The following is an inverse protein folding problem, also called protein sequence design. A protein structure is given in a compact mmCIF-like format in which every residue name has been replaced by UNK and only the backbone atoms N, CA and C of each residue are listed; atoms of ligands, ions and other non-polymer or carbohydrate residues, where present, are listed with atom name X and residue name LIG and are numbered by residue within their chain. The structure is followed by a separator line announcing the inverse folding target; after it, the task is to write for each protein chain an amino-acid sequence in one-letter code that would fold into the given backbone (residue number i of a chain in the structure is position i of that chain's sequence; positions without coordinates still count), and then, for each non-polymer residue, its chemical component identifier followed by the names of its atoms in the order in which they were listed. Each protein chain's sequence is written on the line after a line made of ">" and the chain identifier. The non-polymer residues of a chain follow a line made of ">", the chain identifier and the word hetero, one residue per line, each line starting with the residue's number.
data_IF_180190755395
#
_entry.id   IF_180190755395
#
_cell.length_a   1.000
_cell.length_b   1.000
_cell.length_c   1.000
_cell.angle_alpha   90.00
_cell.angle_beta   90.00
_cell.angle_gamma   90.00
#
_symmetry.space_group_name_H-M   'P 1'
#
loop_
_entity.id
_entity.type
_entity.pdbx_description
1 polymer ?
#
# COMPACT_ATOMS: atom_id res chain seq x y z
N UNK A 1 15.48 25.74 -6.15
CA UNK A 1 13.76 26.36 -4.73
C UNK A 1 13.35 25.94 -5.50
N UNK A 2 12.96 26.10 -6.99
CA UNK A 2 12.03 25.88 -7.71
C UNK A 2 11.85 24.15 -8.07
N UNK A 3 12.43 23.65 -8.07
CA UNK A 3 12.57 22.12 -8.50
C UNK A 3 12.35 21.41 -7.46
N UNK A 4 12.23 21.89 -6.18
CA UNK A 4 11.77 20.97 -4.92
C UNK A 4 10.42 20.92 -4.06
N UNK A 5 10.29 22.38 -4.77
CA UNK A 5 8.75 22.70 -4.41
C UNK A 5 7.69 21.87 -5.05
N UNK A 6 7.81 21.66 -6.35
CA UNK A 6 7.31 21.04 -7.37
C UNK A 6 7.16 19.58 -7.35
N UNK A 7 8.41 18.85 -6.94
CA UNK A 7 8.53 17.57 -6.01
C UNK A 7 7.45 17.35 -4.90
N UNK A 8 7.42 18.44 -3.94
CA UNK A 8 6.45 17.96 -2.38
C UNK A 8 4.95 18.56 -3.17
N UNK A 9 4.70 19.36 -4.15
CA UNK A 9 3.62 19.14 -4.94
C UNK A 9 2.66 18.12 -5.95
N UNK A 10 4.35 17.49 -6.77
CA UNK A 10 4.03 16.44 -7.31
C UNK A 10 3.45 15.20 -6.32
N UNK A 11 4.36 14.83 -5.44
CA UNK A 11 4.12 14.26 -4.43
C UNK A 11 2.70 13.82 -3.56
N UNK A 12 2.05 15.20 -3.40
CA UNK A 12 0.95 15.89 -3.09
C UNK A 12 -0.53 15.26 -4.08
N UNK A 13 -0.42 15.69 -5.55
CA UNK A 13 -1.34 15.52 -5.97
C UNK A 13 -1.28 14.19 -7.34
N UNK A 14 -0.09 13.68 -6.75
CA UNK A 14 -0.19 13.23 -7.55
C UNK A 14 0.09 11.48 -7.24
N UNK A 15 0.20 11.35 -5.46
CA UNK A 15 0.50 10.09 -4.84
C UNK A 15 -0.50 10.00 -3.59
N UNK A 16 -0.59 11.21 -2.82
CA UNK A 16 -0.86 11.45 -1.28
C UNK A 16 -2.48 11.29 -1.87
N UNK A 17 -3.21 12.62 -2.65
CA UNK A 17 -4.37 12.45 -2.65
C UNK A 17 -4.73 11.95 -3.56
N UNK A 18 -4.45 11.23 -4.82
CA UNK A 18 -5.52 9.74 -4.49
C UNK A 18 -5.14 8.83 -3.87
N UNK A 19 -4.31 8.35 -3.45
CA UNK A 19 -4.23 7.08 -2.26
C UNK A 19 -5.45 7.78 -1.21
N UNK A 20 -5.52 8.58 -0.42
CA UNK A 20 -6.42 9.58 0.34
C UNK A 20 -7.64 9.45 0.05
N UNK A 21 -8.01 10.31 -1.14
CA UNK A 21 -9.36 10.35 -1.72
C UNK A 21 -9.83 9.31 -2.66
N UNK A 22 -8.88 8.67 -3.30
CA UNK A 22 -9.33 7.50 -4.25
C UNK A 22 -8.87 8.43 -5.45
N UNK A 23 -8.49 7.51 -6.74
CA UNK A 23 -8.50 8.31 -8.04
C UNK A 23 -7.22 7.58 -9.00
N UNK A 24 -6.37 8.36 -9.69
CA UNK A 24 -5.60 7.87 -10.86
C UNK A 24 -3.99 8.13 -9.82
N UNK A 25 -3.29 6.97 -9.49
CA UNK A 25 -1.88 7.53 -9.06
C UNK A 25 -1.22 7.47 -10.60
N UNK A 26 -0.26 8.68 -10.05
CA UNK A 26 0.84 9.06 -11.20
C UNK A 26 1.84 9.27 -10.60
N UNK A 27 2.65 7.97 -10.53
CA UNK A 27 4.18 7.99 -9.78
C UNK A 27 5.41 8.77 -10.92
N UNK A 28 6.57 9.78 -10.37
CA UNK A 28 7.23 9.90 -11.26
C UNK A 28 8.51 9.56 -11.13
N UNK A 29 9.72 10.08 -11.28
CA UNK A 29 11.34 9.56 -11.44
C UNK A 29 11.08 9.00 -9.70
N UNK A 30 12.03 7.97 -9.45
CA UNK A 30 11.89 7.73 -7.99
C UNK A 30 12.78 8.22 -7.40
N UNK A 31 12.03 8.35 -5.62
CA UNK A 31 12.88 9.61 -5.01
C UNK A 31 14.10 9.20 -4.31
N UNK A 32 14.23 8.18 -3.58
CA UNK A 32 15.10 7.11 -3.58
C UNK A 32 15.30 7.92 -1.95
N UNK A 33 16.37 6.77 -0.96
CA UNK A 33 16.29 7.05 0.25
C UNK A 33 17.34 8.69 0.59
N UNK A 34 17.86 9.26 0.25
CA UNK A 34 19.00 10.07 0.39
C UNK A 34 18.05 11.51 0.22
N UNK A 35 16.51 11.50 -0.63
CA UNK A 35 15.95 12.82 -0.93
C UNK A 35 14.25 12.53 0.04
N UNK A 36 13.77 11.32 0.41
CA UNK A 36 12.87 10.96 0.83
C UNK A 36 12.95 11.83 2.29
N UNK A 37 13.37 11.91 3.52
CA UNK A 37 13.74 12.94 4.70
C UNK A 37 12.89 14.00 4.50
N UNK A 38 14.09 14.60 3.84
CA UNK A 38 14.18 16.09 2.91
C UNK A 38 12.88 16.72 2.59
N UNK A 39 12.22 15.81 1.46
CA UNK A 39 10.75 15.77 1.16
C UNK A 39 10.02 15.57 1.93
N UNK A 40 9.85 14.77 3.12
CA UNK A 40 8.67 14.46 3.93
C UNK A 40 8.69 15.65 4.45
N UNK A 41 9.76 16.23 5.26
CA UNK A 41 9.54 17.11 6.27
C UNK A 41 9.28 18.37 5.68
N UNK A 42 9.26 18.77 4.30
CA UNK A 42 8.78 20.25 3.34
C UNK A 42 7.51 19.89 3.05
N UNK A 43 6.88 18.20 3.05
CA UNK A 43 5.43 18.57 3.15
C UNK A 43 4.87 18.32 4.28
N UNK A 44 5.18 18.29 5.11
CA UNK A 44 4.72 18.46 6.87
C UNK A 44 4.70 19.30 7.07
N UNK A 45 5.77 20.71 6.31
CA UNK A 45 5.30 21.84 6.94
C UNK A 45 4.55 22.81 5.79
N UNK A 46 4.66 22.39 4.78
CA UNK A 46 4.50 23.13 3.45
C UNK A 46 3.01 23.14 2.42
N UNK A 47 2.16 21.99 2.77
CA UNK A 47 1.03 22.48 2.11
C UNK A 47 -0.15 23.83 2.16
N UNK A 48 -0.46 23.99 1.76
CA UNK A 48 -1.95 25.13 1.56
C UNK A 48 -3.11 24.39 2.49
N UNK A 49 -3.27 25.07 3.51
CA UNK A 49 -4.44 24.28 4.18
C UNK A 49 -5.71 23.96 3.79
N UNK A 50 -6.35 24.90 2.69
CA UNK A 50 -7.26 24.34 1.66
C UNK A 50 -7.10 22.76 1.45
N UNK A 51 -5.61 22.81 0.94
CA UNK A 51 -5.52 20.92 0.06
C UNK A 51 -5.58 19.92 1.01
N UNK A 52 -5.17 20.57 2.57
CA UNK A 52 -5.20 19.54 3.72
C UNK A 52 -6.08 19.38 4.17
N UNK A 53 -7.15 19.84 3.66
CA UNK A 53 -8.97 20.02 4.63
C UNK A 53 -9.52 19.13 4.07
N UNK A 54 -9.51 18.61 2.56
CA UNK A 54 -9.99 17.31 2.00
C UNK A 54 -9.55 16.13 2.22
N UNK A 55 -7.71 16.18 2.38
CA UNK A 55 -7.33 15.00 2.86
C UNK A 55 -7.86 14.49 4.21
N UNK A 56 -8.18 15.22 5.33
CA UNK A 56 -8.61 15.09 6.48
C UNK A 56 -10.04 14.65 6.90
N UNK A 57 -11.15 15.24 5.88
CA UNK A 57 -12.40 15.32 5.90
C UNK A 57 -11.95 13.47 5.11
N UNK A 58 -11.29 12.93 4.53
CA UNK A 58 -11.48 11.61 3.97
C UNK A 58 -10.90 10.38 4.68
N UNK A 59 -9.81 10.97 5.60
CA UNK A 59 -9.72 10.38 6.46
C UNK A 59 -10.11 10.10 7.81
N UNK A 60 -10.88 11.30 8.65
CA UNK A 60 -11.88 10.81 9.29
C UNK A 60 -13.28 9.90 8.61
N UNK A 61 -13.45 10.12 7.81
CA UNK A 61 -14.54 9.54 7.06
C UNK A 61 -14.23 7.78 7.16
N UNK A 62 -12.65 7.69 6.89
CA UNK A 62 -11.84 5.88 6.61
C UNK A 62 -12.20 5.93 8.05
N UNK A 63 -11.66 6.44 8.89
CA UNK A 63 -11.59 5.90 10.21
C UNK A 63 -12.83 5.84 10.91
N UNK A 64 -13.87 6.57 10.68
CA UNK A 64 -14.91 6.18 11.21
C UNK A 64 -15.72 5.20 11.12
N UNK A 65 -14.99 4.48 9.70
CA UNK A 65 -15.19 2.98 10.03
C UNK A 65 -14.87 1.79 11.13
N UNK A 66 -14.15 2.41 11.81
CA UNK A 66 -13.78 1.46 12.67
C UNK A 66 -13.97 2.30 14.22
N UNK A 67 -13.85 3.38 14.22
CA UNK A 67 -14.59 4.09 15.42
C UNK A 67 -15.29 5.69 15.56
N UNK A 68 -16.53 5.75 15.88
CA UNK A 68 -16.69 7.04 15.86
C UNK A 68 -15.72 8.32 16.60
N UNK A 69 -15.17 8.86 15.74
CA UNK A 69 -14.44 10.44 16.05
C UNK A 69 -14.78 11.17 14.91
N UNK A 70 -14.23 12.65 15.63
CA UNK A 70 -14.48 13.76 14.31
C UNK A 70 -13.51 14.55 13.95
N UNK A 71 -12.16 14.33 14.01
CA UNK A 71 -11.23 14.85 13.99
C UNK A 71 -10.08 13.75 14.19
N UNK A 72 -9.16 13.97 13.23
CA UNK A 72 -7.81 12.73 13.51
C UNK A 72 -6.58 13.91 13.00
N UNK A 73 -5.33 13.90 13.53
CA UNK A 73 -4.27 14.87 13.33
C UNK A 73 -3.80 14.94 12.31
N UNK A 74 -3.19 15.89 11.65
CA UNK A 74 -2.90 15.94 10.41
C UNK A 74 -1.59 14.85 10.27
N UNK A 75 -0.97 14.85 8.56
CA UNK A 75 -0.26 13.97 8.57
C UNK A 75 1.00 14.33 8.97
N UNK A 76 1.46 13.36 9.60
CA UNK A 76 2.97 13.42 10.15
C UNK A 76 3.80 13.19 9.50
N UNK A 77 5.29 13.23 9.97
CA UNK A 77 6.26 13.13 9.16
C UNK A 77 6.42 11.47 8.87
N UNK A 78 6.41 10.86 9.46
CA UNK A 78 6.44 9.19 9.28
C UNK A 78 5.21 8.83 8.27
N UNK A 79 4.25 9.26 8.02
CA UNK A 79 3.24 9.15 7.10
C UNK A 79 3.63 9.82 5.99
N UNK A 80 4.54 10.80 5.44
CA UNK A 80 4.86 11.45 4.44
C UNK A 80 6.05 10.24 3.99
N UNK A 81 6.58 9.68 4.51
CA UNK A 81 7.85 8.96 4.88
C UNK A 81 7.39 7.56 4.42
N UNK A 82 6.30 7.18 4.70
CA UNK A 82 5.26 6.05 4.10
C UNK A 82 5.20 6.14 2.83
N UNK A 83 4.15 7.66 2.38
CA UNK A 83 3.75 7.94 0.69
C UNK A 83 5.00 7.49 0.53
N UNK A 84 5.93 8.30 0.76
CA UNK A 84 6.95 7.99 -0.32
C UNK A 84 7.33 7.14 -0.58
N UNK A 85 7.43 5.83 0.32
CA UNK A 85 7.75 4.48 0.30
C UNK A 85 6.55 3.77 -0.69
N UNK A 86 5.42 4.21 -1.05
CA UNK A 86 4.39 3.75 -1.54
C UNK A 86 4.57 4.19 -3.11
N UNK A 87 4.91 5.28 -3.33
CA UNK A 87 5.44 6.04 -4.40
C UNK A 87 6.27 5.26 -5.17
N UNK A 88 7.32 4.97 -4.61
CA UNK A 88 8.80 4.37 -5.07
C UNK A 88 8.48 2.53 -4.96
N UNK A 89 7.66 2.02 -4.25
CA UNK A 89 7.25 0.52 -4.87
C UNK A 89 6.39 0.38 -5.60
N UNK A 90 4.90 1.74 -6.07
CA UNK A 90 4.46 1.67 -7.50
C UNK A 90 5.53 1.80 -8.48
N UNK A 91 6.28 3.20 -8.40
CA UNK A 91 7.71 3.25 -9.62
C UNK A 91 7.70 2.03 -9.93
N UNK A 92 8.79 0.93 -8.99
CA UNK A 92 9.60 0.15 -9.34
C UNK A 92 9.21 -1.09 -9.86
N UNK A 93 7.61 -0.99 -10.68
CA UNK A 93 6.80 -2.23 -11.30
C UNK A 93 6.64 -1.39 -12.10
N UNK A 94 7.22 -0.55 -12.87
CA UNK A 94 7.36 -0.05 -14.14
C UNK A 94 8.60 -0.67 -14.87
N UNK A 95 8.05 -1.44 -16.14
CA UNK A 95 9.47 -2.29 -16.46
C UNK A 95 10.61 -0.96 -16.91
N UNK A 96 10.47 0.38 -17.80
CA UNK A 96 11.06 1.23 -17.75
C UNK A 96 11.86 1.91 -16.92
N UNK A 97 11.98 1.66 -15.80
CA UNK A 97 12.82 2.34 -14.12
C UNK A 97 14.05 1.30 -14.60
N UNK A 98 13.72 -0.13 -14.87
CA UNK A 98 15.27 -0.83 -15.72
C UNK A 98 15.57 -0.37 -17.11
N UNK A 99 16.31 0.07 -17.45
CA UNK A 99 17.22 0.19 -18.36
C UNK A 99 18.21 -0.53 -18.92
N UNK A 100 18.68 -0.77 -20.40
CA UNK A 100 19.35 -1.08 -20.74
C UNK A 100 20.90 -0.39 -20.31
N UNK A 101 20.74 0.45 -19.52
CA UNK A 101 21.99 1.83 -19.43
C UNK A 101 22.15 1.72 -17.81
N UNK A 102 20.79 1.39 -17.07
CA UNK A 102 20.93 1.40 -15.80
C UNK A 102 20.04 -0.20 -15.06
N UNK A 103 20.74 -1.55 -15.41
CA UNK A 103 19.82 -2.68 -15.03
C UNK A 103 20.30 -2.63 -13.67
N UNK A 104 18.77 -3.22 -12.58
CA UNK A 104 18.61 -3.27 -11.45
C UNK A 104 18.21 -2.30 -10.75
N UNK A 105 17.93 -1.01 -11.62
CA UNK A 105 17.63 0.67 -10.85
C UNK A 105 16.11 0.26 -10.38
N UNK A 106 15.54 -0.60 -10.62
CA UNK A 106 14.15 -0.91 -10.02
C UNK A 106 14.32 -1.75 -8.50
N UNK A 107 15.26 -2.64 -8.73
CA UNK A 107 15.70 -3.07 -7.12
C UNK A 107 16.05 -2.29 -6.13
N UNK A 108 17.25 -1.47 -6.28
CA UNK A 108 17.45 -0.53 -5.99
C UNK A 108 16.89 0.68 -5.76
N UNK A 109 15.55 0.81 -6.03
CA UNK A 109 14.72 1.93 -5.61
C UNK A 109 13.62 1.53 -4.52
N UNK A 110 13.28 -0.86 -4.69
CA UNK A 110 12.63 -1.26 -3.54
C UNK A 110 13.35 -0.94 -2.48
N UNK A 111 15.12 -1.26 -2.40
CA UNK A 111 16.03 -1.51 -1.24
C UNK A 111 15.50 0.30 -0.96
N UNK A 112 15.39 1.18 -1.45
CA UNK A 112 15.29 2.31 -0.96
C UNK A 112 14.32 2.81 -0.23
N UNK A 113 12.87 2.11 -1.13
CA UNK A 113 11.74 1.90 -0.12
C UNK A 113 12.06 1.55 1.36
N UNK A 114 12.55 -0.10 1.28
CA UNK A 114 12.53 -0.48 2.72
C UNK A 114 13.82 0.51 3.72
N UNK A 115 14.22 0.83 3.08
CA UNK A 115 15.44 1.57 3.89
C UNK A 115 14.69 3.14 4.70
N UNK A 116 13.73 3.93 4.19
CA UNK A 116 12.64 4.47 4.21
C UNK A 116 11.91 4.57 5.20
N UNK A 117 11.48 2.70 5.05
CA UNK A 117 10.37 2.44 5.89
C UNK A 117 11.06 1.97 7.11
N UNK A 118 12.39 1.95 7.06
CA UNK A 118 13.52 1.29 8.46
C UNK A 118 13.64 2.83 9.65
N UNK A 119 13.35 3.88 8.92
CA UNK A 119 13.44 5.05 9.79
C UNK A 119 11.72 5.38 10.34
N UNK A 120 10.79 4.77 10.01
CA UNK A 120 9.61 4.25 10.69
C UNK A 120 8.80 3.58 11.54
N UNK A 121 9.11 4.15 12.85
CA UNK A 121 8.88 3.04 14.01
C UNK A 121 7.46 2.53 13.94
N UNK A 122 6.98 1.81 14.40
CA UNK A 122 5.26 1.16 14.84
C UNK A 122 4.46 2.17 15.73
N UNK A 123 3.01 2.30 15.15
CA UNK A 123 2.68 3.25 15.77
C UNK A 123 2.65 3.40 17.29
N UNK A 124 3.15 4.30 18.22
CA UNK A 124 3.11 4.37 19.47
C UNK A 124 2.02 4.21 20.40
N UNK A 125 0.54 4.55 19.54
CA UNK A 125 -0.27 4.71 20.35
C UNK A 125 -1.69 4.46 19.33
N UNK A 126 -2.96 3.89 19.89
CA UNK A 126 -4.06 3.61 19.07
C UNK A 126 -4.66 4.43 18.12
N UNK A 127 -4.28 5.80 18.85
CA UNK A 127 -4.58 7.23 18.00
C UNK A 127 -3.82 7.06 16.44
N UNK A 128 -2.52 6.81 16.57
CA UNK A 128 -1.11 6.81 15.25
C UNK A 128 -1.87 5.91 14.62
N UNK A 129 -2.07 4.36 15.40
CA UNK A 129 -2.12 3.43 14.42
C UNK A 129 -3.83 3.26 13.63
N UNK A 130 -4.60 4.23 13.99
CA UNK A 130 -5.78 5.08 13.30
C UNK A 130 -5.58 5.93 12.34
N UNK A 131 -4.62 6.75 12.92
CA UNK A 131 -4.09 7.76 11.83
C UNK A 131 -3.86 7.15 10.39
N UNK A 132 -2.55 6.08 10.76
CA UNK A 132 -1.80 5.60 9.60
C UNK A 132 -2.97 4.35 8.61
N UNK A 133 -4.07 4.03 9.57
CA UNK A 133 -5.06 3.28 8.75
C UNK A 133 -5.45 4.00 7.62
N UNK A 134 -6.36 5.32 8.43
CA UNK A 134 -6.86 5.84 7.59
C UNK A 134 -6.25 6.88 6.29
N UNK A 135 -4.93 6.88 6.46
CA UNK A 135 -3.95 7.07 5.71
C UNK A 135 -4.10 6.27 4.11
N UNK A 136 -3.68 4.98 4.75
CA UNK A 136 -2.95 3.26 4.10
C UNK A 136 -4.44 2.54 4.06
N UNK A 137 -5.53 3.03 4.06
CA UNK A 137 -6.47 1.72 3.65
C UNK A 137 -6.93 1.31 2.38
N UNK A 138 -6.46 2.41 1.69
CA UNK A 138 -6.42 1.56 -0.30
C UNK A 138 -5.44 1.18 -0.50
N UNK A 139 -4.26 1.20 -0.16
CA UNK A 139 -2.60 1.04 -0.22
C UNK A 139 -3.01 -0.83 -1.14
N UNK A 140 -3.76 -1.76 -0.50
CA UNK A 140 -3.73 -2.90 -1.24
C UNK A 140 -5.12 -2.86 -2.32
N UNK A 141 -5.68 -1.64 -2.24
CA UNK A 141 -6.59 -1.48 -3.31
C UNK A 141 -6.24 -0.85 -5.08
N UNK A 142 -5.15 -0.22 -4.94
CA UNK A 142 -4.13 -0.25 -6.14
C UNK A 142 -4.60 -1.09 -6.97
N UNK A 143 -4.47 -0.88 -8.03
CA UNK A 143 -4.55 -1.52 -9.34
C UNK A 143 -4.29 -0.22 -10.43
N UNK A 144 -3.37 -1.16 -11.48
CA UNK A 144 -2.48 -0.61 -12.42
C UNK A 144 -3.35 -1.18 -14.12
N UNK A 145 -3.80 -0.50 -14.65
CA UNK A 145 -4.66 -0.80 -16.02
C UNK A 145 -3.46 -1.02 -17.18
N UNK A 146 -3.33 -2.40 -17.40
CA UNK A 146 -2.08 -2.21 -18.64
C UNK A 146 -2.87 -2.67 -20.20
N UNK A 147 -2.20 -2.53 -20.69
CA UNK A 147 -2.63 -2.30 -22.29
C UNK A 147 -2.43 -3.83 -23.11
N UNK A 148 -2.53 -4.64 -23.31
CA UNK A 148 -1.78 -6.01 -24.04
C UNK A 148 -2.23 -5.83 -25.82
N UNK A 149 -1.39 -5.77 -26.47
CA UNK A 149 -1.32 -5.61 -28.06
C UNK A 149 -0.92 -6.52 -28.81
N UNK A 150 -1.39 -6.86 -29.26
CA UNK A 150 -1.25 -8.42 -30.30
C UNK A 150 -1.37 -8.16 -31.51
N UNK A 151 -0.78 -8.46 -32.33
CA UNK A 151 -0.43 -8.91 -33.59
C UNK A 151 -0.01 -9.48 -34.58
N UNK A 152 -0.21 -9.56 -35.88
CA UNK A 152 0.06 -11.01 -36.68
C UNK A 152 1.72 -11.48 -36.35
N UNK A 153 2.74 -10.78 -36.09
CA UNK A 153 3.74 -11.09 -35.79
C UNK A 153 4.20 -10.95 -34.08
N UNK A 154 3.29 -10.57 -33.47
CA UNK A 154 3.48 -11.23 -31.54
C UNK A 154 2.69 -10.18 -30.99
N UNK A 155 3.11 -10.22 -29.47
CA UNK A 155 2.47 -9.16 -28.31
C UNK A 155 3.35 -8.47 -27.83
N UNK A 156 2.94 -7.37 -27.06
CA UNK A 156 3.55 -6.34 -26.15
C UNK A 156 2.74 -6.40 -25.63
N UNK A 157 2.87 -5.80 -23.80
CA UNK A 157 2.03 -5.25 -22.97
C UNK A 157 2.64 -4.05 -22.32
N UNK A 158 1.90 -2.98 -22.44
CA UNK A 158 2.68 -1.82 -22.05
C UNK A 158 1.80 -1.58 -20.51
N UNK A 159 2.56 -1.30 -19.60
CA UNK A 159 2.42 -1.08 -17.85
C UNK A 159 1.95 -0.08 -17.71
N UNK A 160 0.72 0.19 -17.51
CA UNK A 160 -0.15 1.31 -17.26
C UNK A 160 -0.06 2.78 -18.14
N UNK A 161 0.35 2.28 -19.32
CA UNK A 161 0.23 3.51 -20.38
C UNK A 161 -0.06 2.87 -21.64
N UNK A 162 -0.62 4.29 -22.10
CA UNK A 162 -1.35 3.90 -23.68
C UNK A 162 0.07 2.90 -24.22
N UNK A 163 -0.41 2.37 -25.58
CA UNK A 163 0.49 1.92 -26.81
C UNK A 163 0.69 3.07 -28.22
N UNK A 164 2.19 2.72 -28.04
CA UNK A 164 2.68 3.56 -29.80
C UNK A 164 1.40 3.78 -30.52
N UNK A 165 0.79 4.87 -30.67
CA UNK A 165 0.04 4.79 -31.97
C UNK A 165 0.26 4.07 -33.71
N UNK A 166 1.97 3.87 -33.92
CA UNK A 166 2.46 3.12 -34.38
C UNK A 166 2.15 1.87 -34.68
N UNK A 167 1.65 1.10 -33.55
CA UNK A 167 2.03 -0.18 -33.02
C UNK A 167 -0.11 -0.33 -33.13
N UNK A 168 -0.59 0.50 -33.05
CA UNK A 168 -1.93 0.49 -33.16
C UNK A 168 -2.64 0.76 -34.86
N UNK A 169 -1.91 0.95 -35.74
CA UNK A 169 -2.25 1.22 -37.14
C UNK A 169 -2.35 -0.19 -38.09
N UNK A 170 -3.29 0.34 -38.89
CA UNK A 170 -3.36 -1.29 -39.68
C UNK A 170 -3.94 -2.19 -39.05
N UNK A 171 -5.14 -2.04 -38.23
CA UNK A 171 -5.77 -3.10 -37.18
C UNK A 171 -6.21 -4.04 -38.24
N UNK A 172 -6.64 -3.96 -39.46
CA UNK A 172 -7.25 -5.20 -39.93
C UNK A 172 -6.26 -6.10 -40.96
N UNK A 173 -4.99 -5.19 -41.51
CA UNK A 173 -3.83 -5.55 -41.79
C UNK A 173 -2.99 -6.64 -41.63
N UNK A 174 -3.23 -5.99 -40.07
CA UNK A 174 -1.79 -6.29 -39.04
C UNK A 174 -2.04 -7.54 -38.21
N UNK A 175 -3.66 -7.60 -38.21
CA UNK A 175 -5.05 -8.59 -37.03
C UNK A 175 -4.13 -7.73 -35.98
N UNK A 176 -4.69 -6.27 -35.51
CA UNK A 176 -3.93 -5.94 -34.25
C UNK A 176 -5.27 -5.87 -33.52
N UNK A 177 -5.12 -6.15 -31.63
CA UNK A 177 -5.83 -6.49 -30.77
C UNK A 177 -5.31 -5.62 -29.38
N UNK A 178 -6.04 -4.69 -29.37
CA UNK A 178 -5.91 -4.45 -27.76
C UNK A 178 -6.78 -4.64 -27.05
N UNK A 179 -6.24 -5.04 -25.61
CA UNK A 179 -7.13 -5.10 -24.42
C UNK A 179 -6.51 -4.81 -23.53
N UNK A 180 -7.62 -3.57 -22.58
CA UNK A 180 -7.17 -3.54 -21.28
C UNK A 180 -6.59 -4.79 -20.01
N UNK A 181 -5.84 -5.19 -18.90
CA UNK A 181 -5.81 -6.10 -18.81
C UNK A 181 -5.61 -4.97 -17.29
N UNK A 182 -6.28 -5.74 -16.17
CA UNK A 182 -6.06 -5.46 -14.62
C UNK A 182 -5.03 -5.94 -13.67
N UNK A 183 -4.26 -5.22 -13.35
CA UNK A 183 -2.82 -5.75 -12.44
C UNK A 183 -3.39 -5.67 -11.01
N UNK A 184 -3.70 -6.38 -10.03
CA UNK A 184 -3.51 -5.80 -8.79
C UNK A 184 -2.46 -5.65 -8.26
N UNK A 185 -1.95 -4.98 -7.07
CA UNK A 185 -0.70 -4.82 -6.20
C UNK A 185 -0.02 -6.27 -6.32
N UNK A 186 -0.72 -7.07 -5.75
CA UNK A 186 0.08 -8.85 -5.95
C UNK A 186 0.30 -9.22 -7.66
N UNK A 187 0.10 -8.51 -9.01
CA UNK A 187 0.58 -9.15 -9.92
C UNK A 187 1.26 -7.87 -10.62
N UNK A 188 1.53 -6.42 -10.16
CA UNK A 188 1.79 -5.44 -10.94
C UNK A 188 3.23 -5.81 -11.20
N UNK A 189 3.80 -7.03 -10.63
CA UNK A 189 5.63 -7.18 -10.81
C UNK A 189 5.38 -7.93 -12.19
N UNK A 190 4.46 -7.91 -12.78
CA UNK A 190 4.21 -8.45 -14.66
C UNK A 190 5.42 -7.85 -15.44
N UNK A 191 6.59 -7.92 -15.46
CA UNK A 191 7.13 -7.57 -16.41
C UNK A 191 8.80 -6.67 -16.02
N UNK A 192 8.19 -6.11 -14.66
CA UNK A 192 9.35 -5.75 -13.65
C UNK A 192 10.87 -6.81 -13.28
N UNK A 193 11.72 -6.15 -13.58
CA UNK A 193 13.43 -6.32 -13.18
C UNK A 193 13.11 -7.09 -11.69
N UNK A 194 12.05 -6.63 -11.06
CA UNK A 194 12.39 -6.51 -9.04
C UNK A 194 11.83 -7.16 -9.16
N UNK A 195 12.01 -8.34 -8.05
CA UNK A 195 11.32 -9.61 -7.56
C UNK A 195 10.31 -9.51 -6.76
N UNK A 196 9.11 -10.41 -7.35
CA UNK A 196 8.50 -10.68 -6.34
C UNK A 196 8.76 -10.96 -4.45
N UNK A 197 9.57 -11.18 -4.58
CA UNK A 197 9.75 -11.33 -2.95
C UNK A 197 10.49 -10.04 -2.88
N UNK A 198 10.82 -8.95 -3.31
CA UNK A 198 11.52 -7.75 -2.95
C UNK A 198 10.42 -7.18 -2.64
N UNK A 199 9.24 -7.12 -3.87
CA UNK A 199 8.02 -6.48 -3.15
C UNK A 199 6.90 -6.50 -2.33
N UNK A 200 6.83 -8.18 -2.50
CA UNK A 200 6.50 -8.42 -1.01
C UNK A 200 7.21 -8.04 0.06
N UNK A 201 8.30 -8.19 0.48
CA UNK A 201 8.80 -7.74 1.63
C UNK A 201 9.00 -6.22 1.67
N UNK A 202 8.61 -4.89 0.95
CA UNK A 202 8.24 -3.53 1.18
C UNK A 202 6.81 -3.77 1.45
N UNK A 203 6.21 -4.44 1.23
CA UNK A 203 4.38 -4.20 1.54
C UNK A 203 4.34 -4.76 2.77
N UNK A 204 5.03 -5.81 2.95
CA UNK A 204 5.22 -6.64 4.74
C UNK A 204 5.79 -5.50 5.56
N UNK A 205 6.69 -4.63 4.89
CA UNK A 205 7.45 -3.73 5.88
C UNK A 205 6.22 -2.18 6.18
N UNK A 206 5.50 -1.87 4.65
CA UNK A 206 4.75 -1.01 5.17
C UNK A 206 3.32 -1.17 6.06
N UNK A 207 2.93 -2.65 6.02
CA UNK A 207 1.44 -3.00 7.02
C UNK A 207 2.31 -3.38 7.77
N UNK A 208 3.53 -3.68 8.07
CA UNK A 208 3.68 -3.67 10.10
C UNK A 208 3.75 -2.23 10.71
N UNK A 209 3.88 -1.15 9.78
CA UNK A 209 3.66 -0.08 10.50
C UNK A 209 1.91 0.47 10.39
N UNK A 210 1.39 -0.06 9.81
CA UNK A 210 -0.14 0.18 9.61
C UNK A 210 -1.16 -1.35 10.29
N UNK A 211 -1.12 -1.76 10.95
CA UNK A 211 -1.50 -2.68 12.22
C UNK A 211 -2.80 -2.85 11.76
N UNK A 212 -3.84 -1.60 11.95
CA UNK A 212 -5.09 -2.37 11.70
C UNK A 212 -5.43 -1.58 10.44
N UNK A 213 -4.80 -1.69 9.18
CA UNK A 213 -4.71 -1.71 7.83
C UNK A 213 -4.55 -3.03 7.59
N UNK A 214 -3.76 -4.03 8.40
CA UNK A 214 -2.58 -4.83 8.03
C UNK A 214 -3.75 -5.94 8.57
N UNK A 215 -4.80 -5.89 9.77
CA UNK A 215 -5.93 -6.38 9.94
C UNK A 215 -7.08 -6.72 8.76
N UNK A 216 -7.38 -5.51 8.31
CA UNK A 216 -8.36 -5.20 8.27
C UNK A 216 -8.26 -5.77 6.77
N UNK A 217 -7.25 -6.03 6.46
CA UNK A 217 -6.80 -6.95 5.05
C UNK A 217 -6.44 -8.14 5.14
N UNK A 218 -6.60 -8.87 6.38
CA UNK A 218 -5.98 -10.03 6.67
C UNK A 218 -6.15 -11.13 5.43
N UNK A 219 -7.33 -11.21 4.88
CA UNK A 219 -7.75 -12.36 3.91
C UNK A 219 -7.37 -12.10 2.48
N UNK A 220 -6.46 -10.89 2.29
CA UNK A 220 -5.33 -11.04 1.19
C UNK A 220 -4.25 -12.24 1.09
N UNK A 221 -4.54 -12.10 -0.61
CA UNK A 221 -4.02 -13.12 -1.45
C UNK A 221 -1.88 -12.84 -1.13
N UNK A 222 -1.89 -11.39 -1.01
CA UNK A 222 -0.14 -10.91 -0.92
C UNK A 222 0.00 -9.41 -0.13
N UNK A 223 0.79 -9.41 0.69
CA UNK A 223 1.67 -10.54 1.43
C UNK A 223 0.84 -11.52 2.24
N UNK A 224 0.61 -12.95 2.56
CA UNK A 224 0.62 -13.59 3.56
C UNK A 224 0.22 -12.87 4.64
N UNK A 225 -0.82 -12.86 5.30
CA UNK A 225 -1.34 -11.92 6.91
C UNK A 225 0.00 -12.92 7.76
N UNK A 226 0.22 -12.10 8.97
CA UNK A 226 1.21 -13.00 10.04
C UNK A 226 0.63 -11.78 11.13
N UNK A 227 0.75 -12.38 12.46
CA UNK A 227 1.12 -12.20 13.87
C UNK A 227 2.11 -11.50 13.81
N UNK A 228 1.86 -10.02 13.37
CA UNK A 228 3.09 -8.77 13.84
C UNK A 228 3.31 -8.62 15.44
N UNK A 229 4.44 -7.92 15.85
CA UNK A 229 3.88 -7.73 17.27
C UNK A 229 3.06 -6.58 17.77
N UNK A 230 3.23 -5.37 15.99
CA UNK A 230 2.49 -4.25 16.45
C UNK A 230 1.30 -4.73 16.46
N UNK A 231 0.71 -5.81 15.56
CA UNK A 231 -0.69 -6.16 15.86
C UNK A 231 -0.94 -6.87 16.75
N UNK A 232 -0.38 -7.64 17.46
CA UNK A 232 -0.59 -8.54 18.49
C UNK A 232 -0.71 -7.42 19.92
N UNK A 233 0.36 -6.33 20.16
CA UNK A 233 0.03 -5.27 20.47
C UNK A 233 -1.11 -4.39 20.62
N UNK A 234 -1.62 -4.30 19.56
CA UNK A 234 -3.13 -3.78 19.89
C UNK A 234 -3.91 -4.97 20.39
N UNK A 235 -4.21 -6.41 19.92
CA UNK A 235 -5.14 -7.15 20.47
C UNK A 235 -4.73 -7.45 21.74
N UNK A 236 -3.59 -7.37 22.22
CA UNK A 236 -3.70 -7.18 23.72
C UNK A 236 -3.59 -6.16 24.88
N UNK A 237 -3.92 -5.11 23.59
CA UNK A 237 -3.81 -3.60 24.88
C UNK A 237 -5.26 -2.72 24.45
N UNK A 238 -5.10 -1.26 24.73
CA UNK A 238 -6.33 -0.71 24.64
C UNK A 238 -7.22 -0.46 23.48
N UNK A 239 -5.93 -1.16 22.45
CA UNK A 239 -6.33 -0.71 20.86
C UNK A 239 -7.29 -2.24 20.44
N UNK A 240 -7.79 -3.36 21.15
CA UNK A 240 -7.98 -4.39 20.88
C UNK A 240 -9.96 -4.82 20.52
N UNK A 241 -10.75 -3.62 20.60
CA UNK A 241 -11.57 -3.57 20.34
C UNK A 241 -11.93 -3.10 18.41
N UNK A 242 -10.50 -2.05 18.21
CA UNK A 242 -10.52 -1.63 16.83
C UNK A 242 -9.86 -2.32 16.25
N UNK A 243 -8.97 -3.29 16.56
CA UNK A 243 -8.56 -4.63 16.15
C UNK A 243 -9.09 -5.46 15.82
N UNK A 244 -10.15 -5.89 16.70
CA UNK A 244 -10.78 -6.80 16.48
C UNK A 244 -12.14 -6.67 15.05
N UNK A 245 -12.54 -5.03 15.30
CA UNK A 245 -13.62 -4.60 13.90
C UNK A 245 -12.63 -4.82 12.76
N UNK A 246 -11.79 -3.81 12.56
CA UNK A 246 -10.57 -4.02 11.50
C UNK A 246 -10.51 -5.55 10.85
N UNK A 247 -10.35 -6.73 11.72
CA UNK A 247 -10.24 -7.95 11.29
C UNK A 247 -11.76 -8.32 10.57
N UNK A 248 -12.74 -7.72 11.16
CA UNK A 248 -13.57 -8.06 10.64
C UNK A 248 -14.38 -7.09 9.09
N UNK A 249 -13.53 -6.39 9.28
CA UNK A 249 -14.07 -5.44 8.15
C UNK A 249 -14.19 -6.23 6.62
N UNK A 250 -13.40 -6.66 6.38
CA UNK A 250 -13.24 -7.61 4.84
C UNK A 250 -13.98 -8.98 4.98
N UNK A 251 -13.61 -9.95 3.94
CA UNK A 251 -14.07 -11.27 3.96
C UNK A 251 -13.99 -11.74 5.58
N UNK A 252 -14.89 -11.95 6.72
CA UNK A 252 -14.29 -12.70 7.66
C UNK A 252 -14.43 -14.06 7.82
N UNK A 253 -14.64 -14.49 6.53
CA UNK A 253 -14.36 -16.18 6.43
C UNK A 253 -12.86 -16.22 6.38
N UNK A 254 -12.38 -15.22 5.34
CA UNK A 254 -11.08 -15.71 4.42
C UNK A 254 -10.29 -15.13 6.00
N UNK A 255 -10.46 -13.93 6.51
CA UNK A 255 -9.91 -13.12 7.66
C UNK A 255 -9.72 -14.40 8.77
N UNK A 256 -10.61 -15.24 8.67
CA UNK A 256 -10.47 -16.00 9.76
C UNK A 256 -9.57 -17.43 9.53
N UNK A 257 -9.68 -17.59 8.49
CA UNK A 257 -8.71 -18.94 7.68
C UNK A 257 -7.27 -18.35 7.80
N UNK A 258 -6.88 -17.18 7.04
CA UNK A 258 -5.37 -16.24 7.54
C UNK A 258 -5.07 -16.20 8.82
N UNK A 259 -6.15 -15.65 9.82
CA UNK A 259 -5.56 -15.87 11.44
C UNK A 259 -5.22 -17.11 11.88
N UNK A 260 -5.77 -17.78 11.54
CA UNK A 260 -5.87 -19.38 11.90
C UNK A 260 -4.22 -20.06 11.19
N UNK A 261 -4.33 -19.93 10.08
CA UNK A 261 -3.05 -20.47 9.11
C UNK A 261 -1.62 -19.54 10.01
N UNK A 262 -1.93 -18.21 10.22
CA UNK A 262 -0.91 -17.27 10.80
C UNK A 262 -0.49 -17.64 12.10
N UNK A 263 -1.19 -18.27 13.00
CA UNK A 263 -1.22 -18.89 13.87
C UNK A 263 -0.37 -19.95 14.40
N UNK A 264 -0.96 -20.81 13.74
CA UNK A 264 -0.25 -21.84 13.57
C UNK A 264 1.23 -22.16 13.05
N UNK A 265 1.17 -20.83 12.49
CA UNK A 265 2.61 -21.08 12.09
C UNK A 265 3.83 -20.50 13.45
N UNK A 266 3.13 -19.76 14.50
CA UNK A 266 4.00 -19.58 15.16
C UNK A 266 4.34 -20.52 16.59
N UNK A 267 5.71 -20.24 16.58
CA UNK A 267 6.42 -21.21 17.67
C UNK A 267 6.68 -20.72 19.27
N UNK A 268 5.51 -19.62 19.43
CA UNK A 268 5.59 -19.18 20.92
C UNK A 268 4.83 -19.25 21.87
N UNK A 269 5.53 -19.20 23.18
CA UNK A 269 5.14 -19.49 24.79
C UNK A 269 4.11 -18.70 25.06
N UNK A 270 2.69 -19.37 25.41
CA UNK A 270 2.02 -18.87 26.51
C UNK A 270 1.29 -17.54 26.25
N UNK A 271 1.21 -16.48 26.32
CA UNK A 271 0.31 -15.30 26.81
C UNK A 271 0.36 -14.86 25.36
N UNK A 272 0.93 -14.54 24.35
CA UNK A 272 0.80 -14.41 22.68
C UNK A 272 -0.34 -15.28 22.25
N UNK A 273 -0.10 -17.06 22.46
CA UNK A 273 -0.93 -17.87 21.65
C UNK A 273 -2.72 -17.69 23.02
N UNK A 274 -2.08 -16.91 24.15
CA UNK A 274 -3.74 -16.60 24.37
C UNK A 274 -4.89 -15.85 24.05
N UNK A 275 -3.72 -14.63 23.40
CA UNK A 275 -4.24 -13.17 23.11
C UNK A 275 -4.92 -13.67 21.64
N UNK A 276 -4.31 -14.41 20.71
CA UNK A 276 -4.51 -14.67 19.35
C UNK A 276 -5.74 -15.97 19.30
N UNK A 277 -5.43 -17.09 20.47
CA UNK A 277 -7.07 -17.92 20.65
C UNK A 277 -8.21 -17.55 20.64
N UNK A 278 -8.17 -16.04 21.80
CA UNK A 278 -8.90 -15.29 22.20
C UNK A 278 -9.94 -14.48 21.27
N UNK A 279 -8.84 -13.89 20.21
CA UNK A 279 -8.74 -13.20 19.01
C UNK A 279 -10.23 -14.04 17.78
N UNK A 280 -9.08 -15.12 17.95
CA UNK A 280 -9.85 -16.56 16.92
C UNK A 280 -11.02 -16.58 17.31
N UNK A 281 -10.94 -17.14 18.79
CA UNK A 281 -12.15 -17.63 18.87
C UNK A 281 -13.37 -16.53 18.87
N UNK A 282 -13.43 -15.69 19.08
CA UNK A 282 -14.05 -14.23 19.46
C UNK A 282 -14.34 -13.59 17.66
N UNK A 283 -13.84 -14.30 16.72
CA UNK A 283 -14.09 -14.22 15.02
C UNK A 283 -14.81 -15.25 14.31
N UNK A 284 -14.39 -16.54 14.97
CA UNK A 284 -15.92 -17.74 14.83
C UNK A 284 -16.70 -17.66 15.37
N UNK A 285 -17.07 -16.78 16.61
CA UNK A 285 -18.26 -16.65 17.47
C UNK A 285 -19.04 -15.59 16.59
N UNK A 286 -18.40 -14.57 16.09
CA UNK A 286 -19.12 -13.64 15.10
C UNK A 286 -19.41 -14.24 13.37
N UNK A 287 -18.53 -15.36 13.02
CA UNK A 287 -18.93 -15.72 11.71
C UNK A 287 -20.21 -16.49 11.52
N UNK A 288 -20.16 -17.47 12.61
CA UNK A 288 -21.23 -18.00 13.09
C UNK A 288 -22.99 -17.68 13.06
N UNK A 289 -23.01 -16.21 13.04
CA UNK A 289 -24.23 -15.33 13.27
C UNK A 289 -24.66 -14.46 11.95
N UNK A 290 -23.94 -14.58 10.73
CA UNK A 290 -24.21 -14.16 9.79
C UNK A 290 -25.10 -15.74 8.79
#
# INVERSE_FOLDING_TARGET
>A
MGSETATVLGLFEQVAKPLILGGSLRPFDPIGPSAAMGLAEQAARGLPASDMSWLTVARVRQARRLCPLDALPDLTLEEWLMIVAVHDLVRATDPEVGSFLSPGRAVQVMQGALNVLAQVPAPRDVGEALARHATFASLLSIRRTDTAVHWWCGSKTFAGRKPPARLLSWPEVRRVRSQPVEQDVGSMMSGSEASRESYEEVLRALLARTPLTDLATAGRSMPVFQWTPPVVGMLSGPGRHLAMRALRWGDGTKALVAARTAAASLNGAGSVRTVLEGAIAELEAWGGVA
#
